data_IF_554764663771
#
_entry.id   IF_554764663771
#
_cell.length_a   1.000
_cell.length_b   1.000
_cell.length_c   1.000
_cell.angle_alpha   90.00
_cell.angle_beta   90.00
_cell.angle_gamma   90.00
#
_symmetry.space_group_name_H-M   'P 1'
#
loop_
_entity.id
_entity.type
_entity.pdbx_description
1 polymer ?
#
# COMPACT_ATOMS: atom_id res chain seq x y z
N UNK A 1 22.02 0.91 13.66
CA UNK A 1 21.04 0.08 12.54
C UNK A 1 20.37 0.81 11.24
N UNK A 2 20.19 0.16 10.28
CA UNK A 2 19.41 1.47 9.58
C UNK A 2 18.04 1.60 9.84
N UNK A 3 17.37 2.50 9.71
CA UNK A 3 15.99 2.88 9.71
C UNK A 3 15.01 2.09 8.48
N UNK A 4 14.21 1.22 9.20
CA UNK A 4 13.40 0.50 8.59
C UNK A 4 12.33 1.17 7.76
N UNK A 5 12.17 1.61 6.60
CA UNK A 5 10.84 2.17 5.64
C UNK A 5 10.37 1.67 4.96
N UNK A 6 8.94 2.03 4.37
CA UNK A 6 7.97 1.39 3.17
C UNK A 6 8.44 2.30 1.57
N UNK A 7 8.78 1.16 0.76
CA UNK A 7 9.12 2.09 -0.35
C UNK A 7 7.65 1.78 -0.98
N UNK A 8 7.19 2.70 -1.75
CA UNK A 8 5.88 3.05 -2.68
C UNK A 8 6.29 3.18 -4.05
N UNK A 9 5.81 2.22 -5.04
CA UNK A 9 5.97 2.38 -6.42
C UNK A 9 4.57 2.68 -6.98
N UNK A 10 4.76 3.66 -7.68
CA UNK A 10 3.43 3.72 -8.99
C UNK A 10 4.22 3.93 -9.99
N UNK A 11 3.67 2.91 -11.30
CA UNK A 11 3.37 3.08 -12.90
C UNK A 11 3.88 4.48 -13.69
N UNK A 12 2.82 5.57 -12.91
CA UNK A 12 2.26 6.80 -13.48
C UNK A 12 2.01 8.01 -12.88
N UNK A 13 2.87 9.10 -12.88
CA UNK A 13 2.38 10.58 -12.30
C UNK A 13 0.75 10.21 -11.94
N UNK A 14 -0.14 10.13 -12.84
CA UNK A 14 -1.81 9.69 -12.60
C UNK A 14 -2.41 9.26 -11.63
N UNK A 15 -1.04 8.45 -11.06
CA UNK A 15 -1.50 7.53 -9.89
C UNK A 15 -1.71 8.26 -8.28
N UNK A 16 -0.87 8.77 -8.19
CA UNK A 16 -0.69 10.17 -7.56
C UNK A 16 -1.88 10.18 -6.36
N UNK A 17 -2.72 10.93 -7.08
CA UNK A 17 -3.86 11.80 -6.26
C UNK A 17 -4.52 10.02 -5.58
N UNK A 18 -4.60 9.07 -5.87
CA UNK A 18 -4.92 8.15 -5.22
C UNK A 18 -3.32 7.87 -3.92
N UNK A 19 -2.53 7.54 -4.23
CA UNK A 19 -1.38 6.89 -3.66
C UNK A 19 -1.22 8.25 -2.27
N UNK A 20 -1.40 9.36 -2.69
CA UNK A 20 -1.70 10.11 -1.74
C UNK A 20 -2.33 9.89 -0.04
N UNK A 21 -3.61 8.45 -0.13
CA UNK A 21 -4.07 8.14 1.20
C UNK A 21 -3.35 7.33 1.70
N UNK A 22 -2.05 6.48 0.87
CA UNK A 22 -1.48 5.64 1.56
C UNK A 22 0.02 6.60 2.19
N UNK A 23 0.51 7.62 1.67
CA UNK A 23 1.34 8.41 2.35
C UNK A 23 0.69 9.41 3.50
N UNK A 24 -0.63 9.52 3.43
CA UNK A 24 -1.21 10.05 4.90
C UNK A 24 -1.15 9.36 5.71
N UNK A 25 -1.10 8.11 5.58
CA UNK A 25 -1.61 6.70 6.34
C UNK A 25 0.34 6.86 6.93
N UNK A 26 1.00 6.61 6.18
CA UNK A 26 2.60 6.20 6.57
C UNK A 26 2.56 7.99 8.02
N UNK A 27 2.52 8.71 7.23
CA UNK A 27 2.73 9.76 7.89
C UNK A 27 2.04 10.21 9.50
N UNK A 28 0.92 9.71 9.19
CA UNK A 28 -0.26 9.38 10.25
C UNK A 28 0.22 8.63 11.42
N UNK A 29 1.24 7.39 11.01
CA UNK A 29 1.50 6.17 11.79
C UNK A 29 3.62 6.54 12.11
N UNK A 30 4.01 7.60 11.66
CA UNK A 30 5.20 7.78 11.78
C UNK A 30 6.18 7.08 11.32
N UNK A 31 5.71 6.30 10.09
CA UNK A 31 6.28 5.13 8.77
C UNK A 31 6.96 5.84 8.34
N UNK A 32 8.61 6.03 8.35
CA UNK A 32 9.07 6.52 6.83
C UNK A 32 9.42 5.91 5.44
N UNK A 33 9.07 6.54 4.81
CA UNK A 33 8.69 6.26 3.43
C UNK A 33 9.30 6.68 2.48
N UNK A 34 9.68 6.05 0.94
CA UNK A 34 10.48 6.37 -0.29
C UNK A 34 8.72 6.29 -1.18
N UNK A 35 8.84 7.69 -1.75
CA UNK A 35 7.63 7.32 -3.23
C UNK A 35 8.66 7.46 -4.48
N UNK A 36 8.46 6.69 -5.54
CA UNK A 36 8.86 6.63 -6.86
C UNK A 36 7.52 6.53 -8.02
N UNK A 37 8.32 7.63 -9.27
CA UNK A 37 7.50 7.15 -10.32
C UNK A 37 8.40 6.19 -11.37
N UNK A 38 8.04 5.08 -11.03
CA UNK A 38 8.85 4.06 -11.76
C UNK A 38 7.83 2.95 -12.79
N UNK A 39 7.93 2.70 -14.04
CA UNK A 39 7.36 1.91 -14.69
C UNK A 39 7.65 0.08 -15.15
N UNK A 40 6.96 -0.79 -14.88
CA UNK A 40 7.19 -2.31 -14.98
C UNK A 40 7.45 -2.58 -16.59
N UNK A 41 6.61 -1.26 -17.12
CA UNK A 41 6.53 -1.86 -19.08
C UNK A 41 7.69 -0.74 -19.30
N UNK A 42 7.80 0.91 -19.28
CA UNK A 42 8.65 1.71 -19.73
C UNK A 42 10.02 1.91 -18.79
N UNK A 43 10.50 1.22 -17.68
CA UNK A 43 11.49 1.59 -17.18
C UNK A 43 11.93 0.82 -16.54
N UNK A 44 12.06 -0.42 -17.09
CA UNK A 44 11.92 -2.04 -16.28
C UNK A 44 13.45 -1.85 -15.34
N UNK A 45 14.39 -1.25 -16.36
CA UNK A 45 15.61 -1.07 -15.47
C UNK A 45 16.02 -0.37 -14.25
N UNK A 46 15.22 0.84 -14.41
CA UNK A 46 15.21 1.82 -12.85
C UNK A 46 14.29 0.79 -11.77
N UNK A 47 13.01 0.21 -12.02
CA UNK A 47 12.13 -0.42 -11.38
C UNK A 47 13.36 -1.23 -10.44
N UNK A 48 13.96 -2.28 -11.60
CA UNK A 48 14.69 -3.33 -11.12
C UNK A 48 15.63 -2.55 -10.12
N UNK A 49 16.39 -1.62 -10.46
CA UNK A 49 17.61 -0.86 -9.69
C UNK A 49 17.17 -0.76 -8.60
N UNK A 50 15.96 0.36 -8.18
CA UNK A 50 15.12 0.93 -7.25
C UNK A 50 15.19 0.02 -6.22
N UNK A 51 14.44 -1.07 -6.58
CA UNK A 51 13.98 -2.33 -5.62
C UNK A 51 15.06 -2.98 -4.91
N UNK A 52 16.41 -3.50 -5.95
CA UNK A 52 17.43 -3.99 -5.11
C UNK A 52 18.14 -2.73 -4.01
N UNK A 53 18.26 -1.35 -5.01
CA UNK A 53 18.81 -0.51 -3.64
C UNK A 53 18.08 -0.26 -2.73
N UNK A 54 16.41 -0.25 -2.43
CA UNK A 54 15.66 -0.26 -1.72
C UNK A 54 15.66 -1.26 -0.09
N UNK A 55 16.15 -2.08 -1.04
CA UNK A 55 15.99 -3.61 0.51
C UNK A 55 17.71 -3.12 0.78
N UNK A 56 18.73 -2.99 0.33
CA UNK A 56 19.89 -3.06 0.62
C UNK A 56 19.96 -2.10 1.57
N UNK A 57 19.34 -0.71 1.54
CA UNK A 57 19.23 0.46 2.37
C UNK A 57 17.84 0.20 3.70
N UNK A 58 17.74 -1.56 3.97
CA UNK A 58 17.04 -1.91 4.60
C UNK A 58 14.99 -1.58 4.67
N UNK A 59 14.66 -1.39 3.48
CA UNK A 59 13.22 -1.27 3.41
C UNK A 59 12.44 -2.87 3.84
N UNK A 60 11.75 -2.35 4.30
CA UNK A 60 11.04 -3.36 5.14
C UNK A 60 9.60 -3.89 4.74
N UNK A 61 8.94 -3.25 3.61
CA UNK A 61 7.33 -3.70 2.65
C UNK A 61 8.05 -2.68 1.64
N UNK A 62 7.14 -3.55 0.55
CA UNK A 62 6.95 -2.67 -1.03
C UNK A 62 5.60 -2.60 -0.65
N UNK A 63 5.44 -1.05 -1.55
CA UNK A 63 3.75 -0.80 -1.86
C UNK A 63 3.88 -0.76 -3.45
N UNK A 64 3.16 -1.53 -4.55
CA UNK A 64 3.11 -1.14 -5.99
C UNK A 64 1.88 -1.02 -6.35
N UNK A 65 1.58 0.16 -6.91
CA UNK A 65 0.47 0.96 -7.42
C UNK A 65 0.33 0.66 -9.19
N UNK A 66 -1.03 0.23 -9.53
CA UNK A 66 -0.47 0.12 -11.27
C UNK A 66 -1.77 -0.09 -11.28
N UNK A 67 -2.74 0.18 -12.27
CA UNK A 67 -3.83 0.09 -13.38
C UNK A 67 -3.99 -0.74 -14.90
N UNK A 68 -5.07 -1.43 -15.17
CA UNK A 68 -5.21 -1.71 -16.20
C UNK A 68 -4.06 -3.30 -15.86
N UNK A 69 -3.41 -3.55 -17.09
CA UNK A 69 -2.13 -4.57 -17.05
C UNK A 69 -1.28 -4.53 -15.48
N UNK A 70 -1.47 -4.27 -14.50
CA UNK A 70 -1.35 -4.37 -13.43
C UNK A 70 0.36 -5.15 -13.23
N UNK A 71 1.48 -4.99 -13.86
CA UNK A 71 2.54 -6.17 -13.59
C UNK A 71 3.55 -5.46 -12.62
N UNK A 72 2.98 -4.22 -12.13
CA UNK A 72 4.14 -3.63 -10.92
C UNK A 72 4.52 -4.30 -10.14
N UNK A 73 3.40 -4.72 -9.19
CA UNK A 73 3.27 -5.67 -8.26
C UNK A 73 4.17 -6.96 -8.10
N UNK A 74 3.76 -7.76 -9.30
CA UNK A 74 4.29 -9.02 -9.78
C UNK A 74 6.09 -8.76 -10.61
N UNK A 75 6.24 -7.84 -10.79
CA UNK A 75 7.97 -7.64 -11.34
C UNK A 75 8.48 -6.79 -9.68
N UNK A 76 8.29 -6.11 -8.85
CA UNK A 76 8.99 -6.61 -7.56
C UNK A 76 9.42 -7.35 -6.55
N UNK A 77 8.04 -8.06 -6.99
CA UNK A 77 8.16 -9.53 -6.14
C UNK A 77 8.57 -10.59 -6.19
N UNK A 78 9.22 -10.59 -7.92
CA UNK A 78 9.91 -11.03 -8.25
C UNK A 78 11.52 -10.87 -8.58
N UNK A 79 11.94 -9.66 -7.70
CA UNK A 79 13.26 -8.97 -7.69
C UNK A 79 13.55 -9.11 -5.77
N UNK A 80 12.67 -9.33 -4.96
CA UNK A 80 12.69 -9.25 -3.47
C UNK A 80 12.06 -10.52 -2.52
N UNK A 81 12.60 -10.73 -1.36
CA UNK A 81 12.15 -11.59 -0.57
C UNK A 81 11.39 -10.68 0.74
N UNK A 82 11.19 -9.31 0.60
CA UNK A 82 10.34 -8.35 1.19
C UNK A 82 8.63 -8.54 0.80
N UNK A 83 8.07 -8.24 1.86
CA UNK A 83 6.83 -8.22 1.30
C UNK A 83 6.58 -7.41 0.74
N UNK A 84 5.49 -7.70 0.01
CA UNK A 84 5.20 -6.29 -1.62
C UNK A 84 3.60 -6.82 -1.57
N UNK A 85 3.02 -5.70 -1.35
CA UNK A 85 1.45 -5.09 -0.78
C UNK A 85 1.32 -4.56 -2.50
N UNK A 86 0.46 -4.95 -3.21
CA UNK A 86 -0.46 -4.74 -4.26
C UNK A 86 -1.87 -3.83 -4.39
N UNK A 87 -1.66 -2.78 -4.91
CA UNK A 87 -2.69 -1.92 -4.82
C UNK A 87 -3.51 -1.75 -6.38
N UNK A 88 -4.49 -2.45 -6.87
CA UNK A 88 -4.79 -2.08 -8.15
C UNK A 88 -5.38 -1.14 -8.44
N UNK A 89 -5.46 0.30 -9.28
CA UNK A 89 -6.29 1.28 -9.54
C UNK A 89 -7.26 1.02 -10.44
N UNK A 90 -7.68 1.93 -10.34
CA UNK A 90 -9.41 2.19 -11.17
C UNK A 90 -9.58 2.52 -12.38
N UNK A 91 -8.43 2.66 -12.80
CA UNK A 91 -8.02 3.13 -14.07
C UNK A 91 -8.46 2.74 -14.83
N UNK A 92 -9.05 2.89 -16.42
CA UNK A 92 -9.61 2.21 -17.55
C UNK A 92 -10.89 1.82 -17.57
N UNK A 93 -11.32 1.36 -18.80
CA UNK A 93 -12.69 0.89 -19.05
C UNK A 93 -13.76 -0.14 -18.07
N UNK A 94 -12.53 -1.03 -17.46
CA UNK A 94 -13.13 -1.64 -16.32
C UNK A 94 -13.08 -2.11 -14.51
N UNK A 95 -12.85 -0.17 -14.48
CA UNK A 95 -13.07 -0.11 -13.43
C UNK A 95 -11.94 -0.62 -12.15
N UNK A 96 -10.81 -1.04 -12.82
CA UNK A 96 -9.64 -1.86 -12.30
C UNK A 96 -9.94 -3.30 -11.63
N UNK A 97 -11.05 -3.87 -12.60
CA UNK A 97 -11.17 -5.59 -12.15
C UNK A 97 -9.72 -6.37 -13.20
N UNK A 98 -9.45 -5.25 -14.34
CA UNK A 98 -8.31 -5.82 -14.99
C UNK A 98 -7.30 -5.61 -14.34
N UNK A 99 -7.25 -4.53 -13.24
CA UNK A 99 -5.51 -4.44 -12.34
C UNK A 99 -6.00 -5.30 -11.16
N UNK A 100 -7.08 -5.83 -10.31
CA UNK A 100 -6.97 -6.50 -9.46
C UNK A 100 -6.66 -7.88 -9.63
N UNK A 101 -7.64 -8.34 -11.01
CA UNK A 101 -7.29 -9.50 -11.62
C UNK A 101 -5.65 -9.90 -11.64
N UNK A 102 -4.82 -8.97 -12.51
CA UNK A 102 -3.52 -8.82 -12.86
C UNK A 102 -2.56 -8.80 -11.37
N UNK A 103 -3.12 -8.36 -10.53
CA UNK A 103 -2.48 -8.14 -9.69
C UNK A 103 -2.42 -9.65 -8.33
N UNK A 104 -3.61 -9.89 -8.30
CA UNK A 104 -4.16 -10.91 -7.30
C UNK A 104 -3.72 -12.31 -7.46
N UNK A 105 -3.60 -12.53 -8.89
CA UNK A 105 -3.52 -14.21 -9.52
C UNK A 105 -2.63 -14.62 -9.89
N UNK A 106 -1.37 -14.38 -8.61
CA UNK A 106 0.36 -14.61 -9.19
C UNK A 106 0.13 -15.94 -8.59
N UNK A 107 0.82 -16.57 -9.45
CA UNK A 107 1.47 -17.76 -9.19
C UNK A 107 2.28 -18.50 -8.09
N UNK A 108 1.75 -19.77 -7.44
CA UNK A 108 2.37 -20.01 -6.16
C UNK A 108 3.75 -20.45 -6.33
N UNK A 109 3.93 -19.84 -5.26
CA UNK A 109 5.44 -19.57 -4.49
C UNK A 109 6.09 -18.10 -4.77
N UNK A 110 5.44 -16.77 -5.64
CA UNK A 110 6.12 -15.63 -5.67
C UNK A 110 4.74 -14.79 -5.21
N UNK A 111 4.37 -14.65 -3.93
CA UNK A 111 3.01 -13.75 -3.54
C UNK A 111 3.01 -12.31 -3.61
N UNK A 112 1.69 -11.55 -3.70
CA UNK A 112 1.50 -10.05 -3.99
C UNK A 112 0.11 -10.35 -2.45
N UNK A 113 0.68 -9.21 -2.08
CA UNK A 113 -1.08 -8.93 -0.63
C UNK A 113 -1.63 -8.26 -1.59
N UNK A 114 -2.81 -8.70 -2.34
CA UNK A 114 -3.59 -7.73 -3.23
C UNK A 114 -4.60 -7.03 -2.06
N UNK A 115 -4.44 -5.65 -2.19
CA UNK A 115 -5.59 -4.93 -1.29
C UNK A 115 -6.87 -4.46 -2.11
N UNK A 116 -7.80 -3.83 -1.63
CA UNK A 116 -8.55 -3.12 -2.68
C UNK A 116 -8.75 -2.40 -3.61
N UNK A 117 -9.54 -2.15 -4.58
CA UNK A 117 -9.22 -1.50 -5.60
C UNK A 117 -9.73 -0.04 -5.26
N UNK A 118 -8.52 1.01 -6.01
CA UNK A 118 -8.40 2.55 -5.54
C UNK A 118 -7.88 2.93 -4.89
N UNK A 119 -8.50 4.20 -4.25
CA UNK A 119 -8.54 5.04 -2.89
C UNK A 119 -8.45 3.68 -1.45
N UNK A 120 -9.18 3.14 -1.53
CA UNK A 120 -9.87 2.22 -0.50
C UNK A 120 -8.30 1.25 -0.28
N UNK A 121 -7.99 1.00 -0.89
CA UNK A 121 -6.70 -0.32 -1.40
C UNK A 121 -5.58 0.86 -1.02
N UNK A 122 -5.57 1.96 -1.36
CA UNK A 122 -4.40 2.98 -1.42
C UNK A 122 -4.16 2.93 0.17
N UNK A 123 -5.35 3.31 1.05
CA UNK A 123 -5.40 3.82 2.49
C UNK A 123 -5.15 2.15 3.14
N UNK A 124 -5.53 1.05 2.91
CA UNK A 124 -5.50 0.05 3.24
C UNK A 124 -3.88 -1.00 3.18
N UNK A 125 -3.10 -0.34 1.97
CA UNK A 125 -1.69 -0.74 1.91
C UNK A 125 -1.23 -0.22 3.08
N UNK A 126 -1.16 0.85 3.01
CA UNK A 126 -0.66 1.87 4.58
C UNK A 126 -0.36 1.22 5.65
N UNK A 127 -2.07 1.01 6.15
CA UNK A 127 -1.98 0.36 6.90
C UNK A 127 -1.77 -0.60 7.20
N UNK A 128 -1.36 -2.32 6.39
CA UNK A 128 -1.24 -3.19 5.88
C UNK A 128 0.36 -3.24 6.39
N UNK A 129 1.43 -2.33 5.63
CA UNK A 129 2.53 -1.78 5.84
C UNK A 129 2.70 -1.68 6.99
N UNK A 130 2.11 -1.27 7.85
CA UNK A 130 2.19 -0.52 8.80
C UNK A 130 2.49 -1.51 10.11
N UNK A 131 1.35 -2.29 10.17
CA UNK A 131 1.02 -3.91 10.81
C UNK A 131 1.83 -4.86 10.74
N UNK A 132 2.66 -4.93 9.40
CA UNK A 132 3.39 -5.53 9.34
C UNK A 132 4.77 -5.43 9.58
N UNK A 133 5.06 -4.19 9.93
CA UNK A 133 6.32 -3.38 10.23
C UNK A 133 6.39 -3.71 11.82
N UNK A 134 4.79 -3.58 12.83
CA UNK A 134 4.36 -3.59 14.27
C UNK A 134 4.95 -4.73 14.47
N UNK A 135 4.80 -6.11 13.81
CA UNK A 135 5.62 -7.30 14.58
C UNK A 135 6.23 -7.17 14.89
N UNK A 136 7.56 -6.20 14.49
CA UNK A 136 8.55 -6.28 15.45
C UNK A 136 8.59 -4.52 16.53
N UNK A 137 8.23 -3.68 16.06
CA UNK A 137 7.47 -2.25 16.88
C UNK A 137 6.52 -2.23 17.42
N UNK A 138 6.38 -2.53 18.71
CA UNK A 138 5.12 -2.40 19.74
C UNK A 138 4.96 -0.83 19.59
N UNK A 139 5.97 0.41 19.78
CA UNK A 139 5.64 1.60 19.55
C UNK A 139 4.40 1.85 18.21
N UNK A 140 5.02 1.73 17.21
CA UNK A 140 4.00 1.61 16.06
C UNK A 140 2.66 1.17 15.46
N UNK A 141 2.87 -0.53 17.25
CA UNK A 141 1.65 -1.14 17.31
C UNK A 141 0.66 -0.43 18.30
N UNK A 142 1.43 0.11 19.24
CA UNK A 142 0.43 1.40 19.63
C UNK A 142 -0.35 2.29 18.82
N UNK A 143 0.62 3.10 18.07
CA UNK A 143 -0.28 3.84 17.13
C UNK A 143 -1.19 3.47 16.25
N UNK A 144 -1.08 2.18 15.86
CA UNK A 144 -1.90 1.40 15.14
C UNK A 144 -3.67 1.39 16.17
N UNK A 145 -3.35 0.97 17.39
CA UNK A 145 -4.61 0.17 18.09
C UNK A 145 -5.23 1.94 18.58
N UNK A 146 -4.29 2.91 18.55
CA UNK A 146 -5.12 4.00 19.18
C UNK A 146 -5.80 5.15 17.77
N UNK A 147 -5.43 4.80 16.79
CA UNK A 147 -6.02 5.17 15.58
C UNK A 147 -7.56 4.63 15.63
N UNK A 148 -7.30 3.14 15.68
CA UNK A 148 -8.78 2.22 15.49
C UNK A 148 -9.78 2.63 16.22
N UNK A 149 -9.10 2.97 17.80
CA UNK A 149 -10.14 3.43 19.14
C UNK A 149 -10.39 4.60 18.98
N UNK A 150 -9.59 5.66 18.04
CA UNK A 150 -10.41 6.94 17.48
C UNK A 150 -11.74 6.40 16.20
N UNK A 151 -11.01 5.56 15.28
CA UNK A 151 -12.34 5.15 14.12
C UNK A 151 -13.24 4.97 14.77
N UNK A 152 -13.41 3.75 15.86
CA UNK A 152 -14.47 3.24 16.50
C UNK A 152 -15.22 3.97 17.21
N UNK A 153 -14.61 5.34 18.45
CA UNK A 153 -15.70 6.10 18.72
C UNK A 153 -16.29 7.11 17.64
N UNK A 154 -15.44 7.34 16.32
CA UNK A 154 -16.14 8.45 15.79
C UNK A 154 -17.58 7.81 15.06
N UNK A 155 -17.80 6.05 14.86
CA UNK A 155 -19.04 5.68 14.54
C UNK A 155 -20.41 5.22 15.89
N UNK A 156 -19.90 4.81 16.70
CA UNK A 156 -20.28 5.11 17.87
C UNK A 156 -21.13 6.24 17.88
N UNK A 157 -20.52 7.65 17.94
CA UNK A 157 -21.08 8.91 17.83
C UNK A 157 -21.74 9.27 16.81
N UNK A 158 -21.70 8.54 16.09
CA UNK A 158 -22.30 8.60 14.58
C UNK A 158 -23.76 8.33 14.82
N UNK A 159 -23.45 6.69 15.82
CA UNK A 159 -24.84 5.81 15.49
C UNK A 159 -25.80 6.80 16.76
N UNK A 160 -25.24 7.20 17.60
CA UNK A 160 -26.08 8.14 18.92
C UNK A 160 -26.40 9.12 18.35
N UNK A 161 -26.15 10.05 17.16
CA UNK A 161 -26.35 10.92 16.99
C UNK A 161 -27.57 10.86 15.37
N UNK A 162 -27.67 9.50 15.12
CA UNK A 162 -28.26 8.51 14.19
C UNK A 162 -29.81 8.89 15.36
N UNK A 163 -29.50 8.22 16.32
CA UNK A 163 -30.94 7.52 17.36
C UNK A 163 -32.00 8.49 17.61
N UNK A 164 -30.76 9.63 17.80
CA UNK A 164 -31.46 10.75 18.30
C UNK A 164 -32.13 11.97 17.31
N UNK A 165 -32.22 11.50 15.96
CA UNK A 165 -32.58 11.92 15.34
C UNK A 165 -34.00 11.22 14.73
N UNK A 166 -33.82 9.87 15.02
CA UNK A 166 -34.92 9.01 14.94
C UNK A 166 -36.45 8.99 16.17
N UNK A 167 -35.77 9.25 17.14
CA UNK A 167 -36.68 9.47 18.58
C UNK A 167 -37.46 11.03 18.70
#
# INVERSE_FOLDING_TARGET
>A
MSETFVAVLMGSDSDLPIMEATFDVLRRLEVPFEARVTSAHRTPAATHSYVRDAESRGCGVFIAAAGMAAHLAGTVAGLTLKPVIGVPLDAGMLAGLDALLSTVQMPGGVPVACVAVGKAGAKNAGYLAAQILATADADLGARLKAEREVAAQVVLDKDASLQARLG
#
